data_IF_681675688539
#
_entry.id   IF_681675688539
#
_cell.length_a   1.000
_cell.length_b   1.000
_cell.length_c   1.000
_cell.angle_alpha   90.00
_cell.angle_beta   90.00
_cell.angle_gamma   90.00
#
_symmetry.space_group_name_H-M   'P 1'
#
loop_
_entity.id
_entity.type
_entity.pdbx_description
1 polymer ?
#
# COMPACT_ATOMS: atom_id res chain seq x y z
N UNK A 1 7.01 -18.01 15.47
CA UNK A 1 8.29 -17.03 14.64
C UNK A 1 7.90 -15.75 14.45
N UNK A 2 8.52 -14.63 14.56
CA UNK A 2 8.49 -13.33 13.94
C UNK A 2 9.59 -12.79 12.45
N UNK A 3 8.34 -12.35 11.63
CA UNK A 3 9.13 -12.23 10.36
C UNK A 3 9.23 -10.52 10.25
N UNK A 4 10.53 -9.84 10.13
CA UNK A 4 10.42 -8.25 10.04
C UNK A 4 9.74 -7.56 8.39
N UNK A 5 9.13 -7.03 8.95
CA UNK A 5 8.36 -6.57 8.41
C UNK A 5 8.84 -5.13 7.22
N UNK A 6 8.99 -4.67 6.00
CA UNK A 6 9.37 -4.23 5.46
C UNK A 6 9.19 -2.50 5.95
N UNK A 7 7.92 -1.95 6.22
CA UNK A 7 7.25 -1.02 7.22
C UNK A 7 8.14 -0.23 8.25
N UNK A 8 9.29 -1.55 8.87
CA UNK A 8 9.75 -0.71 10.06
C UNK A 8 10.72 0.14 9.21
N UNK A 9 11.28 0.38 8.32
CA UNK A 9 11.95 1.47 8.22
C UNK A 9 11.69 2.43 7.76
N UNK A 10 10.12 2.70 7.44
CA UNK A 10 9.54 4.03 7.72
C UNK A 10 9.03 4.58 9.31
N UNK A 11 8.14 3.13 9.50
CA UNK A 11 8.32 3.75 11.01
C UNK A 11 9.04 3.86 12.15
N UNK A 12 10.42 3.28 11.89
CA UNK A 12 11.49 4.14 12.71
C UNK A 12 11.56 5.12 12.46
N UNK A 13 11.30 5.94 11.30
CA UNK A 13 11.42 7.39 11.10
C UNK A 13 10.08 7.92 11.59
N UNK A 14 9.02 7.60 11.95
CA UNK A 14 7.70 8.03 11.86
C UNK A 14 7.47 8.58 13.81
N UNK A 15 8.01 7.73 14.34
CA UNK A 15 7.96 7.28 15.72
C UNK A 15 8.53 8.37 16.18
N UNK A 16 9.97 9.11 15.35
CA UNK A 16 10.63 9.85 16.09
C UNK A 16 10.01 11.37 15.84
N UNK A 17 8.82 11.69 15.08
CA UNK A 17 8.35 12.72 14.44
C UNK A 17 7.04 12.93 15.21
N UNK A 18 5.84 12.18 15.65
CA UNK A 18 4.75 12.48 15.36
C UNK A 18 4.53 11.70 17.30
N UNK A 19 3.94 12.20 18.32
CA UNK A 19 3.47 11.18 19.47
C UNK A 19 2.62 9.88 19.01
N UNK A 20 1.87 10.19 18.42
CA UNK A 20 0.81 9.14 18.01
C UNK A 20 0.87 8.68 16.03
N UNK A 21 1.30 7.30 16.01
CA UNK A 21 1.36 6.33 15.03
C UNK A 21 -0.24 5.21 14.83
N UNK A 22 -0.59 5.60 13.67
CA UNK A 22 -1.80 4.45 13.65
C UNK A 22 -1.21 3.37 12.49
N UNK A 23 -1.33 1.69 13.03
CA UNK A 23 -0.84 0.82 12.28
C UNK A 23 -2.28 0.53 11.86
N UNK A 24 -2.92 0.34 10.26
CA UNK A 24 -4.11 0.00 10.24
C UNK A 24 -3.72 -0.85 8.63
N UNK A 25 -4.51 -1.78 8.52
CA UNK A 25 -4.52 -2.63 7.45
C UNK A 25 -5.49 -3.97 7.47
N UNK A 26 -5.80 -5.06 6.40
CA UNK A 26 -6.48 -5.61 6.73
C UNK A 26 -6.16 -6.32 8.47
N UNK A 27 -7.65 -6.97 8.16
CA UNK A 27 -7.88 -8.43 9.73
C UNK A 27 -6.47 -9.35 9.48
N UNK A 28 -5.77 -9.76 10.35
CA UNK A 28 -5.21 -10.79 10.26
C UNK A 28 -3.78 -10.46 9.89
N UNK A 29 -3.29 -9.35 9.00
CA UNK A 29 -2.27 -8.75 8.47
C UNK A 29 -1.19 -8.85 8.81
N UNK A 30 -1.29 -8.66 10.53
CA UNK A 30 0.08 -8.61 11.92
C UNK A 30 0.34 -7.49 11.95
N UNK A 31 -0.63 -6.47 12.44
CA UNK A 31 -0.36 -5.44 12.80
C UNK A 31 -0.26 -5.35 14.48
N UNK A 32 -1.12 -6.04 15.50
CA UNK A 32 -1.02 -6.22 16.42
C UNK A 32 0.61 -7.09 16.94
N UNK A 33 0.85 -7.96 16.23
CA UNK A 33 2.32 -8.78 16.08
C UNK A 33 3.03 -7.44 15.81
N UNK A 34 3.00 -6.68 14.97
CA UNK A 34 4.09 -5.75 14.52
C UNK A 34 4.53 -4.53 15.39
N UNK A 35 3.53 -3.89 16.23
CA UNK A 35 3.53 -3.32 17.06
C UNK A 35 4.26 -3.77 18.63
N UNK A 36 3.80 -4.81 19.21
CA UNK A 36 4.27 -5.26 19.96
C UNK A 36 6.16 -5.80 19.57
N UNK A 37 6.42 -6.36 18.90
CA UNK A 37 7.64 -6.63 18.60
C UNK A 37 8.36 -5.24 18.60
N UNK A 38 8.08 -4.14 18.18
CA UNK A 38 8.42 -2.60 18.35
C UNK A 38 8.69 -2.12 20.13
N UNK A 39 7.51 -2.19 20.48
CA UNK A 39 7.85 -2.39 22.25
C UNK A 39 9.28 -2.64 22.77
N UNK A 40 9.98 -1.34 23.37
CA UNK A 40 11.44 -1.64 23.28
C UNK A 40 11.17 -2.35 24.50
N UNK A 41 12.56 -2.60 25.25
CA UNK A 41 12.69 -2.67 26.49
C UNK A 41 12.41 -1.05 27.57
N UNK A 42 11.29 -1.25 27.85
CA UNK A 42 10.64 0.42 28.83
C UNK A 42 9.82 0.08 29.47
N UNK A 43 9.25 0.99 29.82
CA UNK A 43 8.07 1.34 30.77
C UNK A 43 7.11 1.46 29.39
N UNK A 44 6.65 0.04 28.98
CA UNK A 44 5.67 0.44 27.63
C UNK A 44 4.42 -0.20 27.95
N UNK A 45 3.09 0.19 28.07
CA UNK A 45 2.08 -0.71 28.29
C UNK A 45 1.23 -1.55 26.94
N UNK A 46 0.82 -2.41 26.75
CA UNK A 46 -0.55 -2.88 25.47
C UNK A 46 -1.79 -3.12 26.36
N UNK A 47 -2.31 -2.62 25.75
CA UNK A 47 -4.10 -2.16 25.98
C UNK A 47 -5.13 -3.05 24.91
N UNK A 48 -5.44 -3.53 25.17
CA UNK A 48 -6.59 -4.12 24.16
C UNK A 48 -8.03 -3.63 24.57
N UNK A 49 -9.08 -3.32 23.66
CA UNK A 49 -9.84 -2.87 24.18
C UNK A 49 -11.48 -3.64 23.54
N UNK A 50 -10.61 -4.74 22.81
CA UNK A 50 -11.77 -6.32 22.84
C UNK A 50 -11.99 -6.18 24.44
N UNK A 51 -11.50 -6.05 25.59
CA UNK A 51 -12.14 -6.28 26.64
C UNK A 51 -13.01 -4.82 27.40
N UNK A 52 -14.00 -5.99 27.45
CA UNK A 52 -15.03 -4.64 27.77
C UNK A 52 -15.32 -3.85 29.06
N UNK A 53 -14.06 -4.10 30.50
CA UNK A 53 -13.59 -3.44 31.75
C UNK A 53 -12.56 -2.51 31.01
N UNK A 54 -12.00 -2.43 30.28
CA UNK A 54 -10.59 -1.89 29.76
C UNK A 54 -11.78 -0.74 28.89
N UNK A 55 -12.54 -1.00 28.07
CA UNK A 55 -13.40 -0.54 27.34
C UNK A 55 -14.40 0.70 28.32
N UNK A 56 -14.92 0.49 29.11
CA UNK A 56 -15.69 0.88 29.84
C UNK A 56 -15.16 1.94 30.79
N UNK A 57 -13.76 1.80 31.00
CA UNK A 57 -13.37 2.70 31.79
C UNK A 57 -12.72 3.25 31.29
N UNK A 58 -12.48 3.29 29.70
CA UNK A 58 -11.98 3.95 29.00
C UNK A 58 -13.29 5.49 28.55
N UNK A 59 -14.60 4.44 27.79
CA UNK A 59 -15.41 5.21 28.33
C UNK A 59 -16.09 6.23 28.74
N UNK A 60 -16.13 5.60 29.93
CA UNK A 60 -16.68 6.55 31.37
C UNK A 60 -16.15 7.35 31.84
N UNK A 61 -14.77 7.05 32.57
CA UNK A 61 -13.55 8.04 33.26
C UNK A 61 -12.07 7.41 32.21
N UNK A 62 -12.24 8.54 31.61
CA UNK A 62 -10.68 8.66 31.21
C UNK A 62 -9.63 8.90 32.03
N UNK A 63 -9.58 10.24 32.88
CA UNK A 63 -8.87 10.16 34.42
C UNK A 63 -8.46 9.60 34.60
N UNK A 64 -9.40 8.06 35.15
CA UNK A 64 -9.43 7.54 35.93
C UNK A 64 -8.27 5.75 34.85
N UNK A 65 -8.62 6.04 33.37
CA UNK A 65 -7.96 5.40 32.64
C UNK A 65 -6.29 5.74 32.76
N UNK A 66 -6.27 7.07 32.53
CA UNK A 66 -4.93 7.37 32.10
C UNK A 66 -4.36 7.09 33.61
N UNK A 67 -4.52 7.28 34.66
CA UNK A 67 -4.04 6.87 36.10
C UNK A 67 -3.65 5.63 35.70
N UNK A 68 -4.37 4.73 35.82
CA UNK A 68 -4.49 2.98 35.96
C UNK A 68 -3.38 2.91 35.20
N UNK A 69 -3.45 3.19 33.87
CA UNK A 69 -3.00 2.45 32.84
C UNK A 69 -1.78 3.06 31.74
N UNK A 70 -1.78 4.67 32.17
CA UNK A 70 -0.81 5.21 30.94
C UNK A 70 0.06 6.17 32.04
N UNK A 71 -0.03 6.19 33.18
CA UNK A 71 0.73 6.35 34.74
C UNK A 71 2.07 5.63 34.57
N UNK A 72 3.20 6.58 34.67
CA UNK A 72 4.71 5.81 34.64
C UNK A 72 5.02 4.76 33.54
N UNK A 73 4.05 4.63 32.28
CA UNK A 73 4.74 4.33 30.90
C UNK A 73 4.86 5.37 30.11
N UNK A 74 5.98 4.73 29.06
CA UNK A 74 6.36 6.39 28.33
C UNK A 74 5.91 5.91 26.95
N UNK A 75 4.64 4.84 26.57
CA UNK A 75 4.54 4.48 25.77
C UNK A 75 3.04 3.84 26.29
N UNK A 76 1.89 4.01 24.95
CA UNK A 76 1.01 2.87 25.16
C UNK A 76 0.98 2.34 23.74
N UNK A 77 0.20 1.18 23.71
CA UNK A 77 0.21 0.58 22.14
C UNK A 77 -2.14 0.43 22.55
N UNK A 78 -2.89 0.78 21.57
CA UNK A 78 -4.06 0.62 21.94
C UNK A 78 -4.28 -0.13 20.75
N UNK A 79 -4.66 -1.12 21.31
CA UNK A 79 -5.57 -2.19 20.12
C UNK A 79 -6.69 -2.10 19.99
N UNK A 80 -7.79 -1.82 18.61
CA UNK A 80 -8.69 -1.92 17.89
C UNK A 80 -9.37 -0.60 19.03
N UNK A 81 -9.10 -0.01 18.82
CA UNK A 81 -9.18 1.96 19.77
C UNK A 81 -10.54 2.28 19.02
N UNK A 82 -10.94 1.62 17.93
CA UNK A 82 -12.33 1.82 17.15
C UNK A 82 -13.61 1.87 17.63
N UNK A 83 -13.49 0.43 18.54
CA UNK A 83 -14.20 -0.05 19.09
C UNK A 83 -14.79 0.85 20.41
N UNK A 84 -14.17 2.22 20.90
CA UNK A 84 -15.02 2.90 21.52
C UNK A 84 -15.26 3.90 21.57
N UNK A 85 -16.05 4.64 22.67
CA UNK A 85 -17.07 5.99 22.11
C UNK A 85 -16.31 7.31 22.22
N UNK A 86 -16.57 7.97 21.37
CA UNK A 86 -15.79 9.69 21.26
C UNK A 86 -13.78 9.43 21.09
N UNK A 87 -13.70 8.27 20.74
CA UNK A 87 -12.07 7.70 20.64
C UNK A 87 -11.03 8.50 20.46
N UNK A 88 -11.38 9.49 19.09
CA UNK A 88 -10.66 10.80 18.70
C UNK A 88 -10.53 11.74 19.51
N UNK A 89 -11.88 12.45 20.27
CA UNK A 89 -11.22 12.98 21.45
C UNK A 89 -10.49 12.97 22.71
N UNK A 90 -11.11 11.57 23.16
CA UNK A 90 -10.04 10.69 23.80
C UNK A 90 -8.72 10.57 23.51
N UNK A 91 -8.63 10.19 22.55
CA UNK A 91 -7.05 10.31 21.76
C UNK A 91 -6.36 11.74 21.66
N UNK A 92 -7.02 12.66 21.15
CA UNK A 92 -6.23 13.99 21.12
C UNK A 92 -6.56 14.46 22.35
N UNK A 93 -6.84 14.00 23.57
CA UNK A 93 -6.61 14.99 25.04
C UNK A 93 -5.48 14.28 25.52
N UNK A 94 -5.02 12.83 25.18
CA UNK A 94 -4.65 11.93 25.63
C UNK A 94 -2.56 12.73 25.06
N UNK A 95 -2.80 12.57 23.67
CA UNK A 95 -1.57 13.09 23.28
C UNK A 95 -1.37 14.49 23.42
N UNK A 96 -2.13 15.89 23.72
CA UNK A 96 -2.10 16.62 24.20
C UNK A 96 -1.72 16.75 25.83
N UNK A 97 -1.75 16.20 26.42
CA UNK A 97 -1.39 15.87 27.63
C UNK A 97 0.15 15.19 27.80
N UNK A 98 0.57 15.19 26.47
CA UNK A 98 2.08 14.51 26.32
C UNK A 98 2.23 13.22 26.37
N UNK A 99 1.24 12.75 26.27
CA UNK A 99 1.41 10.66 25.93
C UNK A 99 1.85 10.74 24.29
N UNK A 100 2.27 8.95 24.48
CA UNK A 100 2.96 8.62 22.94
C UNK A 100 2.25 7.25 23.04
N UNK A 101 1.84 7.50 21.93
CA UNK A 101 0.06 6.02 21.68
C UNK A 101 0.55 5.21 20.14
N UNK A 102 0.84 4.35 20.51
CA UNK A 102 0.67 3.76 19.03
C UNK A 102 -0.51 2.69 19.06
N UNK A 103 -1.58 3.14 17.77
CA UNK A 103 -2.74 2.55 18.00
C UNK A 103 -3.05 1.27 16.45
N UNK A 104 -3.83 0.32 17.06
CA UNK A 104 -4.09 -0.17 15.17
C UNK A 104 -5.99 0.24 15.31
N UNK A 105 -6.08 -0.19 13.89
CA UNK A 105 -7.29 -0.57 13.41
C UNK A 105 -7.64 -1.19 11.99
N UNK A 106 -8.73 -2.04 12.09
CA UNK A 106 -8.45 -3.21 10.87
C UNK A 106 -9.62 -2.11 10.23
N UNK A 107 -10.19 -1.04 10.36
CA UNK A 107 -10.78 -0.30 9.71
C UNK A 107 -10.94 1.18 9.37
N UNK A 108 -10.09 1.57 7.96
CA UNK A 108 -9.35 2.72 8.13
C UNK A 108 -10.89 4.09 7.73
N UNK A 109 -11.88 3.36 7.64
CA UNK A 109 -13.42 4.21 7.43
C UNK A 109 -13.89 4.88 9.06
N UNK A 110 -13.34 4.23 9.92
CA UNK A 110 -14.14 4.15 11.13
C UNK A 110 -12.43 5.04 11.75
N UNK A 111 -11.63 4.53 11.99
CA UNK A 111 -10.34 5.54 11.93
C UNK A 111 -10.87 6.95 11.10
N UNK A 112 -10.67 6.97 9.84
CA UNK A 112 -11.41 8.43 9.55
C UNK A 112 -12.07 9.16 9.99
N UNK A 113 -13.47 8.86 10.17
CA UNK A 113 -14.91 9.48 10.88
C UNK A 113 -14.58 9.98 12.37
N UNK A 114 -14.06 8.84 13.24
CA UNK A 114 -14.06 9.18 14.63
C UNK A 114 -12.80 9.81 14.99
N UNK A 115 -11.67 9.45 14.49
CA UNK A 115 -10.08 9.57 14.95
C UNK A 115 -9.83 10.85 14.28
N UNK A 116 -9.91 10.54 13.41
CA UNK A 116 -8.33 11.45 12.03
C UNK A 116 -9.07 12.81 12.01
N UNK A 117 -10.21 13.51 12.25
CA UNK A 117 -11.03 14.62 12.58
C UNK A 117 -10.23 15.46 13.70
N UNK A 118 -9.94 14.81 14.48
CA UNK A 118 -9.57 15.26 15.84
C UNK A 118 -8.42 15.61 15.86
N UNK A 119 -7.33 14.99 14.98
CA UNK A 119 -5.95 14.24 15.29
C UNK A 119 -5.00 15.13 13.91
N UNK A 120 -5.74 15.80 13.35
CA UNK A 120 -5.01 16.28 12.26
C UNK A 120 -3.46 16.90 13.04
N UNK A 121 -2.03 16.85 12.05
CA UNK A 121 -0.88 17.30 12.66
C UNK A 121 -0.12 16.26 14.32
N UNK A 122 -1.08 14.96 14.61
CA UNK A 122 -0.53 14.61 15.69
C UNK A 122 -0.24 13.50 15.13
N UNK A 123 -0.85 12.75 14.42
CA UNK A 123 -0.89 11.10 13.60
C UNK A 123 -0.20 11.29 12.60
N UNK A 124 0.38 9.48 12.59
CA UNK A 124 0.57 9.23 10.86
C UNK A 124 -0.06 8.12 11.15
N UNK A 125 -0.22 8.00 10.00
CA UNK A 125 -1.21 6.80 9.52
C UNK A 125 0.13 5.63 8.50
N UNK A 126 0.42 4.13 8.97
CA UNK A 126 0.95 3.21 8.29
C UNK A 126 0.37 2.20 7.78
N UNK A 127 0.08 1.79 6.48
CA UNK A 127 -0.86 0.72 6.36
C UNK A 127 0.22 -0.43 6.20
N UNK A 128 -0.44 -1.73 6.87
CA UNK A 128 0.11 -3.08 7.16
C UNK A 128 -0.50 -3.73 6.07
N UNK A 129 0.19 -4.69 5.05
CA UNK A 129 -0.40 -5.40 3.98
C UNK A 129 -0.16 -6.99 4.51
N UNK A 130 -1.04 -8.15 3.79
CA UNK A 130 -0.54 -9.25 4.01
C UNK A 130 1.38 -8.82 3.49
N UNK A 131 2.01 -10.40 3.73
CA UNK A 131 3.29 -10.15 3.72
C UNK A 131 3.70 -9.85 1.75
N UNK A 132 5.18 -9.15 1.48
CA UNK A 132 5.03 -8.84 0.18
C UNK A 132 6.25 -10.58 0.22
N UNK A 133 6.55 -10.18 -1.16
CA UNK A 133 7.59 -11.24 -1.55
C UNK A 133 8.63 -11.71 -0.78
N UNK A 134 9.24 -10.66 -0.67
CA UNK A 134 10.15 -10.90 0.41
C UNK A 134 10.66 -10.80 1.73
N UNK A 135 9.26 -10.31 2.07
CA UNK A 135 8.57 -11.11 3.76
C UNK A 135 8.55 -12.60 3.58
N UNK A 136 7.63 -12.97 2.63
CA UNK A 136 7.24 -14.41 2.40
C UNK A 136 8.79 -15.18 2.28
N UNK A 137 10.02 -15.24 1.58
CA UNK A 137 11.06 -16.09 1.46
C UNK A 137 11.52 -15.31 2.59
N UNK A 138 11.66 -14.45 3.22
CA UNK A 138 11.90 -14.22 4.79
C UNK A 138 11.46 -15.27 5.67
N UNK A 139 9.80 -15.86 5.55
CA UNK A 139 9.28 -16.59 6.44
C UNK A 139 9.10 -17.69 6.40
N UNK A 140 9.74 -18.41 5.17
CA UNK A 140 10.27 -19.41 4.60
C UNK A 140 11.78 -20.01 4.81
N UNK A 141 12.64 -18.64 5.15
CA UNK A 141 13.66 -19.04 5.12
C UNK A 141 15.03 -19.26 4.37
N UNK A 142 14.01 -18.88 3.45
CA UNK A 142 14.87 -19.15 1.98
C UNK A 142 15.85 -17.74 1.46
N UNK A 143 17.02 -17.29 1.47
CA UNK A 143 17.99 -16.34 1.44
C UNK A 143 18.50 -15.98 0.26
N UNK A 144 18.89 -17.46 -0.32
CA UNK A 144 19.72 -17.21 -2.12
C UNK A 144 18.86 -18.83 -2.66
N UNK A 145 18.30 -18.92 -3.94
CA UNK A 145 17.21 -19.37 -4.62
C UNK A 145 17.97 -20.01 -5.75
N UNK A 146 18.07 -21.10 -6.32
CA UNK A 146 17.97 -21.25 -7.85
C UNK A 146 16.74 -20.81 -8.74
N UNK A 147 16.98 -20.13 -10.18
CA UNK A 147 15.82 -19.90 -10.65
C UNK A 147 14.51 -20.86 -10.35
N UNK A 148 14.53 -22.14 -10.64
CA UNK A 148 13.47 -23.32 -10.22
C UNK A 148 12.80 -23.16 -8.86
N UNK A 149 13.48 -22.85 -7.96
CA UNK A 149 13.34 -22.50 -6.59
C UNK A 149 12.28 -21.38 -5.89
N UNK A 150 13.03 -19.93 -7.00
CA UNK A 150 12.11 -19.35 -6.69
C UNK A 150 11.19 -18.55 -8.13
N UNK A 151 10.46 -19.41 -8.80
CA UNK A 151 9.32 -19.44 -9.47
C UNK A 151 8.40 -20.37 -8.89
N UNK A 152 8.81 -21.41 -7.90
CA UNK A 152 7.99 -22.34 -6.83
C UNK A 152 7.63 -21.19 -6.10
N UNK A 153 8.15 -20.71 -5.14
CA UNK A 153 8.19 -20.11 -3.96
C UNK A 153 7.29 -18.95 -5.09
N UNK A 154 7.61 -18.40 -5.73
CA UNK A 154 6.68 -16.92 -6.48
C UNK A 154 5.05 -17.87 -6.58
N UNK A 155 5.29 -19.07 -7.22
CA UNK A 155 3.94 -19.60 -7.52
C UNK A 155 2.96 -20.04 -5.77
N UNK A 156 3.72 -19.97 -4.99
CA UNK A 156 2.83 -20.44 -4.06
C UNK A 156 2.76 -19.30 -3.51
N UNK A 157 3.06 -17.96 -3.06
CA UNK A 157 2.82 -17.01 -2.59
C UNK A 157 1.75 -16.54 -3.38
N UNK A 158 1.99 -16.56 -5.08
CA UNK A 158 0.83 -16.12 -5.68
C UNK A 158 -0.96 -17.15 -5.38
N UNK A 159 -0.78 -18.34 -5.21
CA UNK A 159 -1.66 -18.84 -5.09
C UNK A 159 -2.39 -18.91 -3.85
N UNK A 160 -1.07 -18.98 -2.53
CA UNK A 160 -1.96 -18.58 -1.24
C UNK A 160 -1.87 -17.39 -0.30
N UNK A 161 -1.20 -16.35 -1.43
CA UNK A 161 -1.32 -14.96 -0.40
C UNK A 161 -0.09 -14.79 0.25
N UNK A 162 -0.38 -13.73 0.65
CA UNK A 162 0.62 -13.08 1.86
C UNK A 162 0.51 -13.13 3.56
N UNK A 163 -0.95 -13.76 3.66
CA UNK A 163 -1.24 -13.55 5.32
C UNK A 163 -0.41 -14.15 5.96
N UNK A 164 -0.11 -14.07 6.83
CA UNK A 164 0.77 -14.69 8.00
C UNK A 164 0.70 -16.08 8.10
N UNK A 165 -0.40 -16.12 8.78
CA UNK A 165 -1.21 -17.40 9.31
C UNK A 165 -1.14 -18.37 8.36
N UNK A 166 -1.49 -17.82 6.68
CA UNK A 166 -1.76 -19.03 5.62
C UNK A 166 0.00 -19.12 5.50
N UNK A 167 1.15 -18.11 5.34
CA UNK A 167 1.91 -18.23 5.09
C UNK A 167 2.75 -19.21 6.06
N UNK A 168 2.38 -19.16 7.24
CA UNK A 168 3.40 -19.88 8.09
C UNK A 168 2.97 -21.48 8.20
N UNK A 169 1.99 -21.84 7.71
CA UNK A 169 0.97 -23.11 7.75
C UNK A 169 1.41 -23.99 6.36
N UNK A 170 1.69 -24.98 6.92
CA UNK A 170 2.85 -25.91 5.36
C UNK A 170 1.63 -26.65 4.47
N UNK A 171 0.30 -27.08 5.55
CA UNK A 171 -0.37 -28.00 4.58
C UNK A 171 -1.46 -27.06 3.66
N UNK A 172 -1.62 -27.61 2.58
CA UNK A 172 -2.06 -26.54 1.59
C UNK A 172 -3.78 -26.41 2.02
N UNK A 173 -4.55 -28.07 2.62
CA UNK A 173 -5.74 -27.68 2.97
C UNK A 173 -6.06 -26.85 4.09
N UNK A 174 -5.09 -27.20 5.13
CA UNK A 174 -5.26 -26.01 6.19
C UNK A 174 -5.40 -24.48 5.72
N UNK A 175 -4.10 -24.14 4.32
CA UNK A 175 -4.17 -23.18 4.15
C UNK A 175 -5.48 -22.65 3.26
N UNK A 176 -6.34 -23.07 3.09
CA UNK A 176 -7.48 -23.27 2.09
C UNK A 176 -8.24 -22.71 3.08
N UNK A 177 -8.33 -23.54 4.13
CA UNK A 177 -9.77 -23.33 4.80
C UNK A 177 -9.29 -21.93 6.10
N UNK A 178 -8.02 -21.56 6.63
CA UNK A 178 -7.63 -20.16 6.81
C UNK A 178 -7.78 -19.04 5.50
N UNK A 179 -7.86 -19.00 4.66
CA UNK A 179 -8.13 -18.20 3.59
C UNK A 179 -9.86 -18.34 3.56
N UNK A 180 -10.30 -19.00 3.55
CA UNK A 180 -12.25 -19.24 3.64
C UNK A 180 -12.86 -18.63 5.01
N UNK A 181 -12.07 -18.72 6.24
CA UNK A 181 -12.61 -18.56 7.53
C UNK A 181 -12.48 -16.86 7.49
N UNK A 182 -10.80 -16.41 6.56
CA UNK A 182 -10.65 -14.91 6.59
C UNK A 182 -11.76 -14.17 5.80
N UNK A 183 -11.96 -14.92 4.14
CA UNK A 183 -12.92 -14.10 3.60
C UNK A 183 -14.52 -14.11 4.41
N UNK A 184 -15.15 -15.36 4.70
CA UNK A 184 -16.38 -15.15 5.41
C UNK A 184 -16.27 -14.10 6.53
N UNK A 185 -15.29 -13.70 7.44
CA UNK A 185 -15.30 -12.64 8.54
C UNK A 185 -15.01 -11.70 7.90
N UNK A 186 -13.68 -11.15 7.27
CA UNK A 186 -14.11 -10.23 6.38
C UNK A 186 -14.96 -9.61 5.47
N UNK A 187 -15.87 -10.11 5.12
CA UNK A 187 -16.54 -10.33 3.96
C UNK A 187 -18.01 -9.39 5.13
N UNK A 188 -18.27 -10.54 6.23
CA UNK A 188 -19.32 -10.09 6.70
C UNK A 188 -19.18 -8.91 8.33
N UNK A 189 -18.11 -8.88 8.79
CA UNK A 189 -17.97 -8.09 9.84
C UNK A 189 -16.90 -6.79 9.47
N UNK A 190 -15.92 -7.05 8.29
CA UNK A 190 -15.21 -5.45 8.16
C UNK A 190 -15.88 -4.78 6.69
N UNK A 191 -16.39 -5.21 5.71
CA UNK A 191 -17.41 -4.80 4.79
C UNK A 191 -18.78 -4.98 5.59
N UNK A 192 -19.51 -6.04 5.68
CA UNK A 192 -20.95 -5.92 5.50
C UNK A 192 -21.42 -5.24 7.00
N UNK A 193 -20.85 -5.09 7.83
CA UNK A 193 -21.69 -4.91 8.72
C UNK A 193 -20.60 -3.38 9.35
N UNK A 194 -19.90 -3.20 8.82
CA UNK A 194 -19.40 -1.38 8.52
C UNK A 194 -19.71 -0.64 7.98
N UNK A 195 -20.24 -1.10 6.59
CA UNK A 195 -21.08 -0.29 5.50
C UNK A 195 -22.64 -0.70 5.83
N UNK A 196 -23.22 -0.87 6.62
CA UNK A 196 -24.60 -1.64 6.62
C UNK A 196 -25.08 -2.23 5.11
N UNK A 197 -24.58 -3.24 4.71
CA UNK A 197 -24.93 -4.27 3.76
C UNK A 197 -25.59 -5.03 4.52
N UNK A 198 -27.06 -5.21 4.17
CA UNK A 198 -27.65 -6.33 3.93
C UNK A 198 -27.80 -7.55 3.18
N UNK A 199 -27.94 -6.93 1.86
CA UNK A 199 -27.77 -8.10 0.87
C UNK A 199 -26.67 -8.70 0.62
N UNK A 200 -26.34 -9.37 1.89
CA UNK A 200 -24.89 -10.40 1.62
C UNK A 200 -24.98 -10.89 0.62
N UNK A 201 -25.75 -11.75 -0.36
CA UNK A 201 -25.54 -12.30 -1.62
C UNK A 201 -25.44 -11.58 -2.13
N UNK A 202 -25.93 -10.08 -3.11
CA UNK A 202 -25.47 -9.81 -3.66
C UNK A 202 -24.10 -9.16 -3.61
N UNK A 203 -23.23 -9.15 -2.37
CA UNK A 203 -22.01 -8.60 -1.98
C UNK A 203 -21.24 -9.51 -2.88
N UNK A 204 -21.54 -11.17 -2.13
CA UNK A 204 -20.44 -12.27 -2.11
C UNK A 204 -21.09 -12.50 -3.67
N UNK A 205 -21.74 -12.18 -4.52
CA UNK A 205 -21.62 -12.42 -6.50
C UNK A 205 -20.72 -11.41 -6.79
N UNK A 206 -20.86 -10.15 -6.16
CA UNK A 206 -19.81 -9.06 -6.62
C UNK A 206 -18.52 -9.16 -6.34
N UNK A 207 -18.64 -9.63 -5.60
CA UNK A 207 -17.27 -10.02 -4.83
C UNK A 207 -16.33 -11.63 -5.96
N UNK A 208 -17.19 -12.13 -5.99
CA UNK A 208 -16.91 -13.20 -6.87
C UNK A 208 -16.58 -12.80 -8.80
N UNK A 209 -17.47 -11.99 -9.31
CA UNK A 209 -17.36 -11.83 -10.57
C UNK A 209 -16.39 -10.75 -10.77
N UNK A 210 -15.98 -9.39 -9.72
CA UNK A 210 -14.60 -9.49 -9.22
C UNK A 210 -13.16 -10.16 -9.05
N UNK A 211 -13.78 -11.23 -8.66
CA UNK A 211 -12.32 -12.28 -8.40
C UNK A 211 -12.15 -13.35 -9.35
N UNK A 212 -13.45 -13.44 -10.28
CA UNK A 212 -13.02 -14.36 -11.95
C UNK A 212 -12.54 -13.54 -12.47
N UNK A 213 -12.84 -12.02 -12.65
CA UNK A 213 -12.25 -11.17 -13.96
C UNK A 213 -11.40 -9.97 -13.27
N UNK A 214 -10.19 -10.63 -12.75
CA UNK A 214 -9.43 -9.06 -12.16
C UNK A 214 -8.82 -8.40 -13.11
N UNK A 215 -8.33 -6.95 -13.31
CA UNK A 215 -7.49 -6.89 -13.96
C UNK A 215 -7.74 -5.88 -14.93
N UNK A 216 -9.38 -6.30 -15.26
CA UNK A 216 -10.50 -5.51 -16.23
C UNK A 216 -10.32 -4.14 -15.70
N UNK A 217 -10.98 -3.52 -17.05
CA UNK A 217 -11.81 -2.35 -16.75
C UNK A 217 -12.90 -2.69 -16.20
N UNK A 218 -13.38 -1.88 -15.12
CA UNK A 218 -14.60 -2.23 -14.42
C UNK A 218 -16.01 -1.21 -14.76
N UNK A 219 -16.20 -1.52 -15.89
CA UNK A 219 -17.45 -0.87 -16.44
C UNK A 219 -18.91 -1.61 -15.67
N UNK A 220 -19.73 -0.25 -15.43
CA UNK A 220 -20.50 -0.18 -14.01
C UNK A 220 -21.57 -0.52 -14.95
N UNK A 221 -22.11 -0.30 -16.00
CA UNK A 221 -23.05 -1.25 -16.68
C UNK A 221 -23.04 -2.20 -16.91
N UNK A 222 -21.99 -3.24 -17.23
CA UNK A 222 -21.78 -4.50 -17.45
C UNK A 222 -22.12 -5.45 -16.39
N UNK A 223 -21.71 -4.97 -14.95
CA UNK A 223 -21.73 -5.26 -13.94
C UNK A 223 -23.24 -5.15 -13.00
N UNK A 224 -23.83 -4.29 -13.58
CA UNK A 224 -25.29 -3.78 -13.32
C UNK A 224 -26.45 -4.59 -14.04
N UNK A 225 -25.99 -4.99 -15.37
CA UNK A 225 -26.33 -6.14 -16.45
C UNK A 225 -26.55 -7.70 -15.72
N UNK A 226 -25.24 -7.92 -15.63
CA UNK A 226 -24.38 -9.30 -15.34
C UNK A 226 -25.27 -9.47 -13.95
N UNK A 227 -25.35 -8.92 -12.82
CA UNK A 227 -25.59 -9.21 -11.59
C UNK A 227 -27.13 -8.28 -11.09
N UNK A 228 -27.54 -7.88 -11.60
CA UNK A 228 -29.37 -7.54 -11.53
C UNK A 228 -28.98 -6.04 -9.76
N UNK A 229 -28.19 -5.34 -10.34
CA UNK A 229 -27.82 -4.51 -8.87
C UNK A 229 -27.32 -3.16 -9.43
N UNK A 230 -27.86 -2.13 -8.40
CA UNK A 230 -27.78 -0.98 -9.30
C UNK A 230 -26.79 -0.41 -9.45
N UNK A 231 -26.44 0.80 -10.01
CA UNK A 231 -25.10 1.65 -10.09
C UNK A 231 -24.43 2.12 -8.84
N UNK A 232 -25.70 2.58 -8.06
CA UNK A 232 -25.37 3.18 -6.33
C UNK A 232 -24.81 1.73 -5.54
N UNK A 233 -25.12 0.79 -6.10
CA UNK A 233 -25.17 -0.74 -5.01
C UNK A 233 -23.26 -0.70 -5.57
N UNK A 234 -23.29 -0.72 -6.60
CA UNK A 234 -22.26 -1.32 -6.97
C UNK A 234 -20.44 -0.21 -6.90
N UNK A 235 -21.16 0.92 -6.57
CA UNK A 235 -20.15 2.19 -5.55
C UNK A 235 -20.26 1.69 -4.71
N UNK A 236 -21.14 1.42 -4.20
CA UNK A 236 -20.98 1.15 -2.58
C UNK A 236 -20.23 0.05 -1.89
N UNK A 237 -20.43 -1.11 -2.64
CA UNK A 237 -19.62 -2.61 -2.38
C UNK A 237 -18.60 -2.14 -2.62
N UNK A 238 -18.13 -1.81 -3.70
CA UNK A 238 -16.61 -1.11 -4.02
C UNK A 238 -16.38 -0.15 -3.26
N UNK A 239 -16.43 0.43 -2.67
CA UNK A 239 -16.04 1.41 -1.82
C UNK A 239 -16.10 0.99 -0.32
N UNK A 240 -16.82 -0.02 -0.10
CA UNK A 240 -16.89 -0.84 1.34
C UNK A 240 -15.70 -2.11 1.21
N UNK A 241 -15.28 -2.59 -0.46
CA UNK A 241 -14.10 -3.48 -0.25
C UNK A 241 -13.14 -2.73 -0.12
N UNK A 242 -12.87 -1.63 -1.25
CA UNK A 242 -11.51 -1.10 -1.06
C UNK A 242 -11.32 -0.76 0.56
N UNK A 243 -12.11 0.11 1.44
CA UNK A 243 -11.47 0.44 2.58
C UNK A 243 -11.63 -0.55 3.31
N UNK A 244 -12.12 -1.58 3.34
CA UNK A 244 -11.99 -2.99 4.27
C UNK A 244 -10.82 -3.93 3.62
N UNK A 245 -10.04 -3.40 2.68
CA UNK A 245 -8.85 -3.72 2.54
C UNK A 245 -8.87 -5.36 1.70
N UNK A 246 -10.20 -5.42 0.65
CA UNK A 246 -9.93 -6.63 -0.05
C UNK A 246 -9.62 -5.97 -1.10
N UNK A 247 -10.03 -5.34 -2.27
CA UNK A 247 -9.04 -4.34 -3.29
C UNK A 247 -9.00 -3.37 -3.12
N UNK A 248 -8.19 -2.54 -4.40
CA UNK A 248 -7.68 -1.32 -4.76
C UNK A 248 -8.22 -1.52 -6.19
N UNK A 249 -8.70 0.03 -6.35
CA UNK A 249 -9.00 0.76 -7.54
C UNK A 249 -7.76 1.14 -8.43
N UNK A 250 -7.18 1.16 -9.20
CA UNK A 250 -6.03 0.98 -10.37
C UNK A 250 -6.89 2.17 -11.04
N UNK A 251 -6.65 3.53 -11.11
CA UNK A 251 -7.10 4.75 -12.00
C UNK A 251 -5.90 4.53 -13.13
N UNK A 252 -6.92 5.25 -13.89
CA UNK A 252 -5.99 5.37 -15.39
C UNK A 252 -4.92 6.43 -15.60
N UNK A 253 -4.09 6.68 -16.12
CA UNK A 253 -2.75 7.66 -15.65
C UNK A 253 -3.34 8.60 -17.57
N UNK A 254 -3.49 10.19 -16.89
CA UNK A 254 -3.63 11.05 -17.70
C UNK A 254 -2.50 11.78 -17.29
N UNK A 255 -1.88 12.86 -18.36
CA UNK A 255 -1.35 14.37 -18.45
C UNK A 255 -2.54 15.01 -17.68
N UNK A 256 -3.68 15.15 -17.77
CA UNK A 256 -4.52 16.23 -17.16
C UNK A 256 -5.02 15.20 -15.94
N UNK A 257 -4.79 15.53 -14.71
CA UNK A 257 -5.24 14.75 -13.53
C UNK A 257 -6.59 14.95 -13.58
N UNK A 258 -7.20 16.09 -13.91
CA UNK A 258 -9.45 15.89 -13.50
C UNK A 258 -9.82 14.65 -14.65
N UNK A 259 -9.01 14.42 -15.73
CA UNK A 259 -9.51 13.27 -16.44
C UNK A 259 -9.10 11.81 -15.88
N UNK A 260 -8.35 11.41 -14.79
CA UNK A 260 -7.81 10.23 -13.76
C UNK A 260 -9.06 9.73 -13.51
N UNK A 261 -9.94 11.65 -12.87
CA UNK A 261 -11.03 11.22 -11.81
C UNK A 261 -12.25 10.79 -12.25
N UNK A 262 -12.55 10.88 -13.20
CA UNK A 262 -13.73 10.70 -13.72
C UNK A 262 -13.81 9.36 -14.69
N UNK A 263 -12.70 8.60 -15.16
CA UNK A 263 -12.55 7.48 -15.82
C UNK A 263 -12.80 6.27 -14.92
N UNK A 264 -13.48 5.31 -15.66
CA UNK A 264 -13.40 3.53 -14.85
C UNK A 264 -12.16 3.27 -13.97
N UNK A 265 -11.94 2.71 -13.20
CA UNK A 265 -10.89 1.89 -12.84
C UNK A 265 -10.95 0.57 -13.34
N UNK A 266 -9.70 0.02 -13.08
CA UNK A 266 -9.12 -1.59 -13.12
C UNK A 266 -9.53 -2.01 -11.55
N UNK A 267 -9.77 -2.84 -11.38
CA UNK A 267 -9.93 -3.36 -9.81
C UNK A 267 -9.28 -4.74 -9.65
N UNK A 268 -8.59 -4.82 -8.18
CA UNK A 268 -7.36 -5.71 -8.06
C UNK A 268 -7.58 -6.36 -6.73
N UNK A 269 -7.34 -7.21 -6.61
CA UNK A 269 -7.19 -7.90 -5.17
C UNK A 269 -6.17 -7.90 -4.02
N UNK A 270 -6.10 -7.18 -3.23
CA UNK A 270 -4.97 -7.32 -2.38
C UNK A 270 -4.54 -8.26 -1.79
N UNK A 271 -4.53 -9.48 -2.13
CA UNK A 271 -4.19 -10.65 -2.01
C UNK A 271 -4.62 -11.58 -2.94
N UNK A 272 -3.78 -11.92 -3.35
CA UNK A 272 -3.85 -13.12 -4.44
C UNK A 272 -4.01 -14.82 -3.84
N UNK A 273 -4.35 -14.90 -2.65
CA UNK A 273 -4.46 -16.27 -1.87
C UNK A 273 -5.97 -15.71 -1.47
N UNK A 274 -6.42 -14.73 -1.21
CA UNK A 274 -7.91 -14.16 -1.01
C UNK A 274 -8.88 -14.00 -2.44
N UNK A 275 -8.12 -13.90 -3.32
CA UNK A 275 -8.81 -13.74 -4.24
C UNK A 275 -9.17 -15.54 -5.16
N UNK A 276 -8.23 -15.76 -5.02
CA UNK A 276 -8.16 -17.23 -5.72
C UNK A 276 -9.29 -18.18 -4.66
N UNK A 277 -9.43 -18.20 -3.59
CA UNK A 277 -10.85 -18.69 -2.70
C UNK A 277 -11.87 -18.21 -3.25
N UNK A 278 -11.79 -16.80 -3.38
CA UNK A 278 -13.59 -16.16 -3.65
C UNK A 278 -13.63 -16.95 -5.02
N UNK A 279 -12.45 -16.76 -6.08
CA UNK A 279 -12.98 -17.26 -7.35
C UNK A 279 -13.31 -18.61 -7.54
N UNK A 280 -13.02 -19.41 -6.45
CA UNK A 280 -13.37 -21.09 -6.53
C UNK A 280 -11.81 -21.27 -7.34
N UNK A 281 -11.07 -20.58 -8.27
CA UNK A 281 -9.37 -21.41 -9.23
C UNK A 281 -8.95 -22.28 -8.39
N UNK A 282 -8.66 -23.45 -9.36
CA UNK A 282 -7.44 -23.94 -8.38
C UNK A 282 -6.44 -24.51 -9.86
N UNK A 283 -6.02 -23.03 -10.27
CA UNK A 283 -5.32 -23.33 -10.93
C UNK A 283 -3.68 -23.70 -11.45
N UNK A 284 -3.28 -24.78 -11.51
CA UNK A 284 -2.11 -25.51 -11.90
C UNK A 284 -0.98 -24.61 -12.06
N UNK A 285 -1.07 -23.40 -12.93
CA UNK A 285 -0.23 -22.73 -12.91
C UNK A 285 -0.96 -21.42 -13.34
N UNK A 286 0.40 -20.09 -13.00
CA UNK A 286 -0.45 -18.90 -13.15
C UNK A 286 -1.08 -18.63 -14.62
N UNK A 287 -1.90 -17.90 -14.35
CA UNK A 287 -2.72 -17.05 -15.61
C UNK A 287 -2.25 -15.54 -15.93
N UNK A 288 -2.45 -14.83 -16.62
CA UNK A 288 -1.82 -13.19 -17.44
C UNK A 288 -2.46 -12.33 -15.98
N UNK A 289 -3.90 -12.73 -16.33
CA UNK A 289 -4.97 -11.55 -15.01
C UNK A 289 -4.12 -11.74 -13.58
N UNK A 290 -4.08 -13.04 -13.37
CA UNK A 290 -3.17 -13.72 -11.66
C UNK A 290 -2.08 -12.76 -12.00
N UNK A 291 -1.12 -13.35 -12.76
CA UNK A 291 -0.20 -12.46 -12.55
C UNK A 291 -0.22 -10.76 -12.34
N UNK A 292 -0.49 -10.41 -12.98
CA UNK A 292 -0.86 -8.47 -12.92
C UNK A 292 -1.28 -8.44 -11.87
N UNK A 293 -2.61 -9.21 -11.68
CA UNK A 293 -2.93 -8.57 -10.06
C UNK A 293 -1.80 -8.71 -9.05
N UNK A 294 -0.76 -9.92 -9.28
CA UNK A 294 0.05 -10.28 -8.37
C UNK A 294 0.76 -9.13 -8.08
N UNK A 295 1.69 -8.53 -9.54
CA UNK A 295 2.73 -7.22 -9.45
C UNK A 295 2.07 -6.21 -8.75
N UNK A 296 0.52 -5.78 -9.50
CA UNK A 296 0.17 -5.14 -8.41
C UNK A 296 -0.45 -4.65 -7.25
N UNK A 297 -0.24 -5.91 -6.42
CA UNK A 297 -0.13 -6.11 -4.79
C UNK A 297 0.97 -5.51 -4.44
N UNK A 298 2.42 -6.69 -5.36
CA UNK A 298 3.26 -6.05 -4.94
C UNK A 298 4.00 -4.53 -5.14
N UNK A 299 3.78 -3.97 -5.95
CA UNK A 299 3.93 -2.70 -5.94
C UNK A 299 3.01 -1.80 -5.11
N UNK A 300 1.86 -2.00 -4.25
CA UNK A 300 1.18 -1.84 -3.60
C UNK A 300 1.88 -1.91 -1.91
N UNK A 301 1.87 -3.09 -1.37
CA UNK A 301 3.27 -3.43 -0.39
C UNK A 301 4.27 -2.73 -0.41
N UNK A 302 5.35 -2.09 -1.57
CA UNK A 302 6.13 -1.49 -1.52
C UNK A 302 5.69 0.36 -1.13
N UNK A 303 4.70 0.68 -1.34
CA UNK A 303 4.02 1.99 -1.12
C UNK A 303 3.61 2.58 -2.05
N UNK A 304 3.43 1.52 -3.28
CA UNK A 304 3.55 2.30 -4.71
C UNK A 304 2.14 2.23 -5.59
N UNK A 305 1.67 3.48 -4.83
CA UNK A 305 0.40 3.61 -6.28
C UNK A 305 0.26 3.90 -7.56
N UNK A 306 0.30 2.55 -8.17
CA UNK A 306 -0.03 2.79 -9.90
C UNK A 306 -1.32 3.10 -10.01
N UNK A 307 -0.76 3.67 -11.70
CA UNK A 307 -1.83 3.69 -12.62
C UNK A 307 -1.80 2.86 -14.21
N UNK A 308 -2.91 2.87 -14.42
CA UNK A 308 -2.74 2.10 -15.79
C UNK A 308 -3.08 3.01 -16.75
N UNK A 309 -2.37 2.83 -18.19
CA UNK A 309 -2.86 3.93 -19.32
C UNK A 309 -3.38 2.96 -20.72
N UNK A 310 -4.30 3.89 -21.39
CA UNK A 310 -4.92 3.55 -22.20
C UNK A 310 -5.61 4.35 -23.02
N UNK A 311 -4.89 4.06 -24.82
CA UNK A 311 -6.00 4.85 -25.47
C UNK A 311 -6.90 4.51 -26.18
N UNK A 312 -7.68 5.50 -26.65
CA UNK A 312 -9.35 5.18 -27.52
C UNK A 312 -9.06 4.05 -28.17
N UNK A 313 -7.89 3.61 -28.87
CA UNK A 313 -7.74 2.49 -29.92
C UNK A 313 -7.42 1.05 -28.43
N UNK A 314 -7.97 1.48 -27.38
CA UNK A 314 -7.66 0.13 -26.96
C UNK A 314 -5.61 -0.23 -26.49
N UNK A 315 -5.34 0.31 -26.76
CA UNK A 315 -3.64 -0.18 -26.81
C UNK A 315 -3.17 0.67 -25.15
N UNK A 316 -2.50 -0.38 -24.20
CA UNK A 316 -2.60 -0.63 -23.12
C UNK A 316 -1.07 -0.44 -22.39
N UNK A 317 -0.51 0.09 -21.73
CA UNK A 317 0.56 -0.25 -20.31
C UNK A 317 -0.16 -0.76 -19.08
N UNK A 318 0.34 -1.93 -18.44
CA UNK A 318 -0.57 -2.23 -17.14
C UNK A 318 -0.61 -1.33 -16.57
N UNK A 319 0.82 -1.02 -15.90
CA UNK A 319 0.96 0.03 -14.87
C UNK A 319 1.80 0.97 -15.30
N UNK A 320 1.51 2.50 -14.65
CA UNK A 320 1.91 3.56 -14.73
C UNK A 320 3.00 3.84 -13.19
N UNK A 321 3.78 3.59 -12.98
CA UNK A 321 4.44 4.49 -11.20
C UNK A 321 5.20 5.84 -12.00
N UNK A 322 4.69 6.81 -11.20
CA UNK A 322 4.75 8.22 -10.82
C UNK A 322 6.28 8.41 -9.69
N UNK A 323 7.39 8.60 -10.26
CA UNK A 323 8.33 8.94 -9.23
C UNK A 323 8.84 10.85 -9.50
N UNK A 324 9.47 11.26 -8.63
CA UNK A 324 9.96 12.47 -8.85
C UNK A 324 10.91 13.11 -10.11
N UNK A 325 11.97 11.70 -10.56
CA UNK A 325 12.35 11.74 -11.77
C UNK A 325 11.37 11.29 -12.90
N UNK A 326 10.29 11.28 -13.04
CA UNK A 326 9.01 11.11 -14.27
C UNK A 326 8.80 9.97 -13.87
N UNK A 327 8.06 9.40 -14.84
CA UNK A 327 7.37 8.27 -14.89
C UNK A 327 7.67 7.00 -15.23
N UNK A 328 7.48 5.94 -15.07
CA UNK A 328 8.00 4.66 -15.24
C UNK A 328 6.96 3.54 -15.89
N UNK A 329 6.32 3.30 -16.56
CA UNK A 329 5.67 2.21 -17.65
C UNK A 329 6.04 0.66 -17.33
N UNK A 330 5.44 0.39 -16.76
CA UNK A 330 5.47 -1.42 -16.61
C UNK A 330 4.08 -2.06 -17.27
N UNK A 331 5.12 -3.11 -18.11
CA UNK A 331 4.21 -4.27 -18.79
C UNK A 331 4.56 -5.64 -17.89
N UNK A 332 3.32 -6.44 -18.11
CA UNK A 332 3.67 -7.49 -16.88
C UNK A 332 2.86 -8.93 -18.18
N UNK A 333 3.91 -9.59 -18.28
CA UNK A 333 3.97 -10.84 -19.11
C UNK A 333 4.78 -12.07 -18.50
N UNK A 334 3.87 -13.68 -18.53
CA UNK A 334 4.03 -14.42 -17.99
C UNK A 334 5.48 -15.19 -18.38
N UNK A 335 5.67 -14.59 -19.81
CA UNK A 335 6.96 -14.88 -20.70
C UNK A 335 7.01 -13.26 -21.45
N UNK A 336 8.37 -13.00 -21.38
CA UNK A 336 8.87 -12.30 -21.93
C UNK A 336 11.10 -12.46 -21.77
N UNK A 337 10.86 -11.58 -23.38
CA UNK A 337 12.51 -11.92 -23.29
C UNK A 337 13.21 -10.58 -23.96
N UNK A 338 14.15 -10.03 -24.02
CA UNK A 338 14.68 -9.01 -24.48
C UNK A 338 15.09 -8.81 -25.78
N UNK A 339 14.34 -7.93 -26.03
CA UNK A 339 14.32 -7.80 -27.97
C UNK A 339 13.04 -7.51 -28.52
N UNK A 340 12.02 -7.73 -27.86
CA UNK A 340 10.56 -7.08 -28.62
C UNK A 340 10.11 -6.51 -27.36
N UNK A 341 9.46 -5.20 -27.48
CA UNK A 341 8.32 -4.96 -26.59
C UNK A 341 6.76 -5.02 -27.11
N UNK A 342 5.64 -4.82 -26.24
CA UNK A 342 4.27 -5.06 -26.95
C UNK A 342 4.49 -3.27 -27.25
N UNK A 343 3.22 -3.17 -28.40
CA UNK A 343 2.66 -1.93 -28.94
C UNK A 343 2.50 -1.20 -27.95
N UNK A 344 1.70 -1.42 -27.05
CA UNK A 344 1.50 -0.43 -25.95
C UNK A 344 2.43 0.29 -25.26
N UNK A 345 3.64 -0.44 -24.77
CA UNK A 345 5.05 0.06 -23.95
C UNK A 345 5.67 0.73 -24.89
N UNK A 346 5.70 0.72 -26.56
CA UNK A 346 6.34 1.20 -27.38
C UNK A 346 5.34 2.42 -27.58
N UNK A 347 4.15 3.00 -27.54
CA UNK A 347 3.36 4.20 -27.91
C UNK A 347 3.37 5.10 -26.67
N UNK A 348 3.71 4.30 -25.42
CA UNK A 348 3.82 5.08 -24.80
C UNK A 348 5.27 5.68 -24.78
N UNK A 349 6.17 5.07 -24.64
CA UNK A 349 7.46 5.62 -24.75
C UNK A 349 7.53 6.78 -26.25
N UNK A 350 6.86 6.83 -26.71
CA UNK A 350 7.44 7.43 -27.99
C UNK A 350 6.48 8.38 -27.42
N UNK A 351 5.36 8.74 -26.70
CA UNK A 351 4.01 9.53 -26.38
C UNK A 351 5.19 10.46 -25.04
N UNK A 352 5.18 9.45 -23.95
CA UNK A 352 5.74 10.98 -23.01
C UNK A 352 6.75 10.46 -22.83
N UNK A 353 7.87 9.93 -23.37
CA UNK A 353 9.72 9.73 -23.51
C UNK A 353 10.10 9.44 -22.09
N UNK A 354 9.43 8.27 -21.24
CA UNK A 354 10.12 8.04 -20.13
C UNK A 354 12.04 7.50 -20.20
N UNK A 355 11.94 7.65 -19.10
CA UNK A 355 14.23 7.54 -19.38
C UNK A 355 14.32 5.81 -19.21
N UNK A 356 13.10 5.27 -18.41
CA UNK A 356 13.34 3.86 -17.85
C UNK A 356 11.76 3.92 -18.46
N UNK A 357 11.66 1.80 -18.70
CA UNK A 357 10.33 1.75 -18.53
C UNK A 357 10.50 -0.27 -18.11
N UNK A 358 9.84 -0.93 -17.37
CA UNK A 358 9.95 -2.39 -17.06
C UNK A 358 9.18 -3.37 -17.78
N UNK A 359 9.49 -4.27 -17.81
CA UNK A 359 8.73 -5.85 -18.44
C UNK A 359 9.13 -6.76 -17.12
N UNK A 360 7.74 -6.71 -16.63
CA UNK A 360 8.24 -7.92 -15.39
C UNK A 360 7.61 -8.97 -15.75
N UNK A 361 8.14 -9.85 -15.91
CA UNK A 361 8.08 -11.80 -16.14
C UNK A 361 8.06 -12.55 -14.97
N UNK A 362 6.83 -13.80 -15.25
CA UNK A 362 6.90 -14.56 -14.24
C UNK A 362 8.04 -15.59 -14.80
N UNK A 363 8.50 -15.55 -16.20
CA UNK A 363 9.10 -16.92 -16.28
C UNK A 363 9.64 -15.91 -17.85
N UNK A 364 11.25 -15.88 -17.67
CA UNK A 364 12.30 -15.58 -19.06
C UNK A 364 13.39 -14.55 -18.60
N UNK A 365 13.93 -14.19 -19.48
CA UNK A 365 15.32 -13.63 -19.42
C UNK A 365 15.64 -12.21 -18.80
N UNK A 366 16.13 -12.17 -17.97
CA UNK A 366 16.91 -10.86 -17.52
C UNK A 366 17.80 -10.42 -18.76
N UNK A 367 16.97 -9.06 -18.20
CA UNK A 367 18.17 -8.09 -19.80
C UNK A 367 17.84 -6.41 -19.97
N UNK A 368 18.41 -6.04 -21.11
CA UNK A 368 17.96 -4.57 -20.69
C UNK A 368 18.10 -4.28 -22.33
N UNK A 369 17.29 -3.30 -23.13
CA UNK A 369 17.13 -2.65 -24.26
C UNK A 369 16.83 -1.33 -24.16
N UNK A 370 17.59 -0.89 -25.58
CA UNK A 370 17.24 0.99 -25.50
C UNK A 370 15.88 0.97 -26.74
N UNK A 371 15.49 1.52 -26.27
CA UNK A 371 13.81 2.01 -27.50
C UNK A 371 13.69 3.52 -27.24
N UNK A 372 14.32 4.03 -28.48
CA UNK A 372 13.80 5.89 -28.63
C UNK A 372 13.99 6.69 -27.27
N UNK A 373 15.44 5.97 -27.00
CA UNK A 373 16.29 6.44 -25.75
C UNK A 373 15.18 6.41 -24.76
N UNK A 374 14.82 5.07 -24.44
CA UNK A 374 14.11 5.30 -22.81
C UNK A 374 15.12 3.02 -22.94
N UNK A 375 15.77 3.19 -21.48
CA UNK A 375 15.83 2.08 -21.07
C UNK A 375 14.77 0.97 -20.83
N UNK A 376 14.61 -0.37 -21.11
CA UNK A 376 13.73 -1.10 -21.17
C UNK A 376 14.46 -2.08 -20.19
N UNK A 377 14.22 -2.50 -18.81
CA UNK A 377 14.84 -3.63 -18.59
C UNK A 377 13.67 -4.33 -18.52
N UNK A 378 14.06 -6.27 -18.37
CA UNK A 378 13.20 -7.19 -17.86
C UNK A 378 13.63 -7.88 -16.75
N UNK A 379 12.30 -7.86 -16.33
CA UNK A 379 13.14 -8.79 -14.57
C UNK A 379 12.10 -9.35 -14.24
N UNK A 380 12.11 -9.81 -13.02
CA UNK A 380 10.78 -11.09 -12.07
C UNK A 380 10.36 -9.76 -11.15
N UNK A 381 9.57 -9.72 -10.22
CA UNK A 381 8.92 -9.41 -9.45
C UNK A 381 9.94 -8.57 -8.12
N UNK A 382 10.53 -9.47 -7.84
CA UNK A 382 12.15 -9.14 -7.04
C UNK A 382 12.87 -8.15 -7.70
N UNK A 383 13.38 -8.23 -8.47
CA UNK A 383 14.36 -7.50 -9.59
C UNK A 383 13.24 -5.92 -9.87
N UNK A 384 12.11 -6.37 -9.95
CA UNK A 384 11.23 -4.66 -9.93
C UNK A 384 11.13 -4.34 -8.77
N UNK A 385 11.18 -4.56 -7.74
CA UNK A 385 10.95 -3.93 -6.33
C UNK A 385 12.47 -3.57 -5.88
N UNK A 386 13.28 -3.65 -6.21
CA UNK A 386 14.78 -3.51 -6.00
C UNK A 386 14.86 -2.51 -7.47
N UNK A 387 14.41 -2.38 -8.31
CA UNK A 387 14.77 -1.20 -9.24
C UNK A 387 14.53 0.12 -9.28
N UNK A 388 12.99 -0.20 -8.49
CA UNK A 388 11.94 0.79 -7.58
C UNK A 388 12.12 1.39 -6.86
N UNK A 389 12.91 0.72 -6.27
CA UNK A 389 13.72 1.70 -4.66
C UNK A 389 15.03 2.60 -5.33
N UNK A 390 15.65 1.74 -5.96
CA UNK A 390 17.48 2.71 -6.88
C UNK A 390 16.47 3.81 -7.38
N UNK A 391 15.50 3.74 -7.96
CA UNK A 391 15.05 4.95 -8.95
C UNK A 391 14.96 6.06 -8.43
N UNK A 392 14.29 5.59 -6.77
CA UNK A 392 13.59 6.63 -5.52
C UNK A 392 15.02 7.32 -5.25
N UNK A 393 16.78 6.77 -4.92
CA UNK A 393 17.41 6.67 -4.42
C UNK A 393 17.86 8.12 -5.10
N UNK A 394 17.65 8.56 -6.74
CA UNK A 394 18.51 8.93 -7.31
C UNK A 394 17.68 10.51 -7.06
N UNK A 395 18.81 11.13 -6.45
CA UNK A 395 19.12 12.87 -5.86
C UNK A 395 18.43 13.16 -7.37
N UNK A 396 17.39 14.15 -7.62
CA UNK A 396 16.56 15.34 -8.60
C UNK A 396 18.25 16.05 -9.16
N UNK A 397 18.80 15.33 -10.38
CA UNK A 397 19.94 16.01 -10.85
C UNK A 397 19.35 17.48 -11.62
N UNK A 398 19.82 18.55 -10.87
CA UNK A 398 19.59 20.00 -11.07
C UNK A 398 19.55 20.02 -12.97
N UNK A 399 18.73 20.86 -13.39
CA UNK A 399 18.67 21.22 -14.25
C UNK A 399 19.91 21.49 -14.70
N UNK A 400 20.49 21.34 -16.26
CA UNK A 400 21.87 22.18 -16.65
C UNK A 400 21.85 23.17 -16.29
N UNK A 401 20.73 24.06 -17.00
CA UNK A 401 20.66 25.46 -16.52
C UNK A 401 20.80 26.37 -15.25
N UNK A 402 20.42 24.74 -14.12
CA UNK A 402 20.73 25.33 -12.79
C UNK A 402 21.94 25.34 -12.91
N UNK A 403 22.67 24.13 -13.13
CA UNK A 403 24.24 23.84 -12.96
C UNK A 403 25.16 24.97 -13.13
N UNK A 404 24.95 25.41 -14.15
CA UNK A 404 25.64 26.74 -15.47
C UNK A 404 25.05 27.79 -14.16
N UNK A 405 24.67 27.88 -13.79
CA UNK A 405 23.82 29.06 -12.97
C UNK A 405 24.73 28.95 -11.66
N UNK A 406 24.25 27.85 -10.77
CA UNK A 406 25.19 27.82 -9.57
C UNK A 406 26.73 28.31 -9.88
N UNK A 407 27.20 26.87 -11.30
CA UNK A 407 29.07 27.56 -11.49
C UNK A 407 29.16 28.82 -11.72
N UNK A 408 28.26 29.79 -12.11
CA UNK A 408 28.92 31.41 -12.81
C UNK A 408 28.39 31.99 -10.97
N UNK A 409 27.58 31.36 -10.01
CA UNK A 409 27.66 32.19 -9.19
C UNK A 409 29.14 31.80 -8.14
N UNK A 410 29.44 30.34 -7.84
CA UNK A 410 30.59 30.03 -7.52
C UNK A 410 31.79 30.45 -8.02
N UNK A 411 32.11 30.90 -9.26
CA UNK A 411 33.04 31.33 -9.80
C UNK A 411 33.27 32.95 -9.37
N UNK A 412 32.09 33.78 -9.87
CA UNK A 412 31.79 35.32 -9.28
C UNK A 412 32.24 35.66 -8.35
N UNK A 413 32.40 34.38 -6.89
CA UNK A 413 32.55 34.61 -5.24
C UNK A 413 31.14 35.51 -4.88
N UNK A 414 30.24 35.93 -5.64
CA UNK A 414 29.39 36.82 -4.54
C UNK A 414 27.88 35.25 -4.12
N UNK A 415 28.44 34.47 -3.11
CA UNK A 415 27.62 33.98 -2.35
C UNK A 415 27.85 34.06 -0.93
N UNK A 416 26.71 33.82 0.05
CA UNK A 416 27.38 34.05 1.18
C UNK A 416 27.35 32.57 2.02
N UNK A 417 28.01 32.22 2.44
CA UNK A 417 27.91 30.52 3.67
C UNK A 417 27.81 30.93 4.66
N UNK A 418 26.43 30.00 4.70
CA UNK A 418 25.69 29.88 5.95
C UNK A 418 25.69 27.97 6.89
N UNK A 419 26.45 28.79 7.91
CA UNK A 419 26.72 27.56 8.86
C UNK A 419 25.76 26.53 9.45
N UNK A 420 24.33 27.42 9.15
CA UNK A 420 22.99 26.25 9.68
C UNK A 420 22.05 26.91 8.96
N UNK A 421 20.85 26.16 8.77
CA UNK A 421 19.36 26.35 8.08
C UNK A 421 18.81 27.49 8.96
N UNK A 422 19.04 27.89 10.13
CA UNK A 422 18.33 28.87 11.10
C UNK A 422 18.58 30.23 10.55
N UNK A 423 20.49 30.09 10.20
CA UNK A 423 20.96 31.45 9.95
C UNK A 423 20.86 31.74 8.32
N UNK A 424 20.28 30.99 7.78
CA UNK A 424 19.70 31.26 6.35
C UNK A 424 18.31 31.82 6.26
N UNK A 425 17.47 31.22 7.37
CA UNK A 425 16.37 31.74 7.44
C UNK A 425 16.22 32.58 8.21
N UNK A 426 16.66 33.34 9.08
CA UNK A 426 17.16 34.60 9.48
C UNK A 426 17.69 35.62 8.53
N UNK A 427 18.31 35.10 7.98
CA UNK A 427 18.61 36.30 6.90
C UNK A 427 17.72 36.40 5.50
N UNK A 428 17.11 35.56 5.32
CA UNK A 428 15.95 35.79 4.23
C UNK A 428 14.73 36.48 4.57
N UNK A 429 14.79 36.17 6.58
CA UNK A 429 13.56 36.96 6.97
C UNK A 429 13.58 38.66 7.20
N UNK A 430 15.31 38.20 7.36
CA UNK A 430 15.78 39.92 7.38
C UNK A 430 16.06 41.10 6.07
N UNK A 431 15.84 40.30 5.34
CA UNK A 431 15.77 41.20 3.83
C UNK A 431 14.75 41.20 3.63
N UNK A 432 13.56 40.67 3.63
CA UNK A 432 11.75 40.34 3.51
C UNK A 432 11.58 42.08 4.33
N UNK A 433 12.26 42.63 5.42
CA UNK A 433 12.23 43.42 6.45
C UNK A 433 12.73 45.17 5.93
N UNK A 434 13.49 45.39 4.83
CA UNK A 434 13.84 46.12 4.32
C UNK A 434 13.02 46.95 3.38
N UNK A 435 12.39 48.10 3.73
CA UNK A 435 11.95 48.85 2.46
C UNK A 435 12.37 49.20 1.68
N UNK A 436 12.46 49.29 0.35
CA UNK A 436 13.08 49.60 -0.91
C UNK A 436 12.82 51.10 -0.67
#
# INVERSE_FOLDING_TARGET
MYVEREIKKTFDKIITSYSMVAVVGARQAGKTTFLKQQMSQGKNIYILFDDPDVRGLFDEDLKKFEQQYLEGNDLAVLDEVQSCKDAGRKLKYLVDSGRRLWITSSSEVILAKEILSYLVGRISILRLYPFSYEEFLTAKGQKKMTAPVALRMMWEHMQYGGYPKVVLTDDPELKETILQDLYETMLLKDVARTFSIDDIDSLEKFARYLAVGPSGILSYDTVSNALGISFRTIKKYLDAMEKSYFIIRVYPYFSNKRKEIVKQPKVYFIDTGLRNIIAKTRNKEPDGMLFENYVCTELLKCGILAKYWRTKTKTEVDFIVEKSSGVVPLEVKLHAEPGKIERGLRSFIEMYHPKNALVVTYKGTHGQMKVNGCTVSFTDVAGMQQQLIEMNNVEPQLRPEYIKKIKKIQQSGNYTEFSSIKQLRDEIENKKKRPS
#
